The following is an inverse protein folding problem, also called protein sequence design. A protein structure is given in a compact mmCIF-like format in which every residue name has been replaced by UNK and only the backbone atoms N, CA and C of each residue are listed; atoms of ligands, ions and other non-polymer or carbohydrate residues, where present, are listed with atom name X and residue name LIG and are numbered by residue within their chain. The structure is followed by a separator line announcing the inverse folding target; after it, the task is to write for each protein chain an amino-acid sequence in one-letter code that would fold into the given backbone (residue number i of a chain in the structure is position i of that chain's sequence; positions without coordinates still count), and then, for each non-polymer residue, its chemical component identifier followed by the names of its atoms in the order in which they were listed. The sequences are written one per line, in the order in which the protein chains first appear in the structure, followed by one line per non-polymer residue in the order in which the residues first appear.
data_IF_406379419736
#
_entry.id   IF_406379419736
#
_cell.length_a   1.000
_cell.length_b   1.000
_cell.length_c   1.000
_cell.angle_alpha   90.00
_cell.angle_beta   90.00
_cell.angle_gamma   90.00
#
_symmetry.space_group_name_H-M   'P 1'
#
loop_
_entity.id
_entity.type
_entity.pdbx_description
1 polymer ?
#
# COMPACT_ATOMS: atom_id res chain seq x y z
N UNK A 1 10.11 -8.37 12.89
CA UNK A 1 8.97 -8.37 12.27
C UNK A 1 8.13 -7.56 11.68
N UNK A 2 8.02 -6.57 11.71
CA UNK A 2 7.14 -5.34 11.99
C UNK A 2 7.70 -5.17 10.55
N UNK A 3 8.99 -4.32 10.60
CA UNK A 3 9.32 -3.58 9.51
C UNK A 3 9.58 -4.81 8.16
N UNK A 4 10.17 -5.92 8.54
CA UNK A 4 10.05 -7.25 7.66
C UNK A 4 9.10 -7.42 6.62
N UNK A 5 8.01 -7.40 7.25
CA UNK A 5 6.78 -7.50 6.77
C UNK A 5 5.90 -6.40 5.27
N UNK A 6 6.90 -5.38 5.70
CA UNK A 6 6.15 -3.96 5.26
C UNK A 6 7.91 -4.14 3.59
N UNK A 7 8.52 -4.53 4.03
CA UNK A 7 9.05 -4.88 2.78
C UNK A 7 9.12 -6.54 1.90
N UNK A 8 8.72 -7.11 2.80
CA UNK A 8 8.36 -8.45 1.72
C UNK A 8 6.79 -8.10 1.04
N UNK A 9 6.02 -7.45 1.92
CA UNK A 9 5.08 -6.95 0.72
C UNK A 9 5.06 -6.05 -0.08
N UNK A 10 6.34 -5.05 -0.07
CA UNK A 10 6.36 -4.55 -1.39
C UNK A 10 7.45 -5.21 -2.39
N UNK A 11 8.43 -6.31 -2.15
CA UNK A 11 9.26 -7.00 -2.82
C UNK A 11 7.93 -8.25 -3.46
N UNK A 12 6.91 -8.71 -3.12
CA UNK A 12 5.87 -9.28 -3.50
C UNK A 12 5.21 -9.08 -4.22
N UNK A 13 4.54 -7.43 -4.03
CA UNK A 13 3.93 -7.30 -4.76
C UNK A 13 4.80 -6.68 -6.11
N UNK A 14 5.81 -6.35 -6.11
CA UNK A 14 6.87 -6.17 -7.42
C UNK A 14 7.23 -7.30 -7.99
N UNK A 15 7.54 -8.36 -7.57
CA UNK A 15 8.01 -9.52 -8.21
C UNK A 15 6.41 -9.88 -9.09
N UNK A 16 5.50 -10.20 -8.56
CA UNK A 16 3.77 -10.45 -8.95
C UNK A 16 3.81 -9.84 -10.32
N UNK A 17 3.61 -8.38 -9.86
CA UNK A 17 3.55 -7.24 -10.45
C UNK A 17 4.06 -7.51 -11.72
N UNK A 18 5.67 -7.41 -11.75
CA UNK A 18 6.63 -7.20 -12.78
C UNK A 18 6.39 -8.67 -14.13
N UNK A 19 5.97 -9.75 -12.91
CA UNK A 19 5.83 -11.27 -14.36
C UNK A 19 4.25 -10.66 -14.99
N UNK A 20 3.16 -10.35 -13.94
CA UNK A 20 2.16 -10.75 -14.64
C UNK A 20 1.99 -9.13 -15.86
N UNK A 21 3.06 -7.85 -15.78
CA UNK A 21 2.99 -7.09 -17.09
C UNK A 21 3.52 -7.73 -18.18
N UNK A 22 4.27 -9.05 -18.21
CA UNK A 22 4.70 -9.26 -18.97
C UNK A 22 4.44 -10.13 -19.70
N UNK A 23 3.31 -10.90 -19.10
CA UNK A 23 2.24 -11.89 -19.72
C UNK A 23 1.38 -11.21 -20.26
N UNK A 24 0.70 -10.04 -19.46
CA UNK A 24 -0.48 -9.46 -20.10
C UNK A 24 -0.06 -8.44 -20.85
N UNK A 25 1.58 -8.02 -21.21
CA UNK A 25 1.47 -6.90 -21.85
C UNK A 25 1.01 -5.86 -21.72
N UNK A 26 0.96 -5.41 -20.21
CA UNK A 26 0.19 -3.98 -19.29
C UNK A 26 1.37 -3.27 -19.48
N UNK A 27 1.30 -2.15 -19.57
CA UNK A 27 1.85 -0.67 -19.48
C UNK A 27 2.45 -0.54 -17.71
N UNK A 28 3.59 0.00 -17.21
CA UNK A 28 3.88 -0.08 -15.98
C UNK A 28 3.08 0.76 -15.53
N UNK A 29 2.31 0.20 -13.90
CA UNK A 29 1.49 1.20 -13.37
C UNK A 29 1.97 2.32 -12.51
N UNK A 30 3.22 2.27 -12.52
CA UNK A 30 3.89 3.59 -11.86
C UNK A 30 4.62 3.77 -12.66
N UNK A 31 4.74 5.92 -12.94
CA UNK A 31 5.69 6.53 -13.22
C UNK A 31 7.20 6.44 -11.45
N UNK A 32 8.38 6.32 -11.70
CA UNK A 32 9.10 6.11 -10.82
C UNK A 32 9.27 7.13 -9.42
N UNK A 33 9.14 8.06 -10.03
CA UNK A 33 8.66 8.93 -9.30
C UNK A 33 7.31 8.66 -7.28
N UNK A 34 6.59 8.13 -8.46
CA UNK A 34 5.52 7.60 -7.38
C UNK A 34 6.00 6.55 -6.67
N UNK A 35 6.14 5.99 -7.02
CA UNK A 35 6.93 4.51 -6.61
C UNK A 35 7.96 4.59 -5.03
N UNK A 36 8.69 6.02 -5.69
CA UNK A 36 9.72 6.51 -4.09
C UNK A 36 8.84 7.02 -3.14
N UNK A 37 7.46 8.12 -3.33
CA UNK A 37 6.73 8.71 -2.89
C UNK A 37 5.89 7.43 -1.79
N UNK A 38 4.89 6.85 -2.75
CA UNK A 38 5.13 5.28 -2.03
C UNK A 38 5.79 4.55 -0.83
N UNK A 39 6.67 4.14 -1.55
CA UNK A 39 7.86 3.91 -0.81
C UNK A 39 8.52 4.43 0.47
N UNK A 40 8.78 5.47 0.59
CA UNK A 40 9.27 7.03 1.66
C UNK A 40 8.20 6.64 2.48
N UNK A 41 6.67 6.98 2.06
CA UNK A 41 5.47 7.26 3.12
C UNK A 41 5.35 5.66 4.00
N UNK A 42 5.22 4.62 3.19
CA UNK A 42 4.83 3.37 3.34
C UNK A 42 5.73 1.93 4.22
N UNK A 43 6.95 2.53 3.52
CA UNK A 43 8.05 1.64 4.07
C UNK A 43 9.05 2.72 4.89
N UNK A 44 10.06 3.38 4.41
CA UNK A 44 11.16 4.10 5.06
C UNK A 44 11.09 4.80 6.30
N UNK A 45 9.79 5.78 6.27
CA UNK A 45 9.39 6.82 7.33
C UNK A 45 9.07 5.30 8.49
N UNK A 46 7.66 4.48 7.89
CA UNK A 46 7.39 3.34 9.31
C UNK A 46 8.22 2.78 9.83
N UNK A 47 9.11 2.42 8.70
CA UNK A 47 10.61 1.89 8.94
C UNK A 47 11.36 2.17 9.93
N UNK A 48 11.98 3.24 9.85
CA UNK A 48 12.83 3.87 10.59
C UNK A 48 11.94 4.25 12.18
N UNK A 49 10.83 4.99 12.35
CA UNK A 49 10.27 5.18 13.52
C UNK A 49 9.61 3.75 14.16
N UNK A 50 9.39 2.50 13.90
CA UNK A 50 9.49 1.11 14.55
C UNK A 50 10.99 0.78 15.27
N UNK A 51 11.84 1.18 14.34
CA UNK A 51 13.03 0.59 14.89
C UNK A 51 13.68 1.21 16.11
N UNK A 52 13.00 2.40 16.25
CA UNK A 52 12.99 3.07 17.31
C UNK A 52 12.10 2.37 18.83
N UNK A 53 11.22 1.66 18.74
CA UNK A 53 10.34 1.10 19.54
C UNK A 53 10.84 0.29 20.68
N UNK A 54 11.75 0.52 21.39
CA UNK A 54 11.89 -0.63 22.75
C UNK A 54 11.23 -2.03 22.37
N UNK A 55 10.91 -2.99 21.83
CA UNK A 55 9.43 -3.84 22.03
C UNK A 55 10.18 -4.95 22.80
N UNK A 56 10.23 -5.63 23.76
CA UNK A 56 10.34 -6.55 24.52
C UNK A 56 9.62 -7.98 24.17
N UNK A 57 8.98 -7.49 23.28
CA UNK A 57 8.10 -9.30 23.02
C UNK A 57 8.68 -10.17 22.46
N UNK A 58 8.24 -11.35 22.91
CA UNK A 58 9.28 -12.66 22.01
C UNK A 58 9.10 -12.81 20.83
N UNK A 59 9.59 -12.96 20.43
CA UNK A 59 9.28 -13.60 18.37
C UNK A 59 8.47 -14.72 18.63
N UNK A 60 7.31 -14.70 17.58
CA UNK A 60 7.16 -15.60 17.45
C UNK A 60 7.24 -17.00 17.06
N UNK A 61 6.98 -18.16 17.41
CA UNK A 61 7.73 -19.09 16.96
C UNK A 61 7.64 -19.41 15.34
N UNK A 62 6.25 -18.86 15.13
CA UNK A 62 5.68 -19.01 13.84
C UNK A 62 6.46 -17.35 12.70
N UNK A 63 6.88 -16.81 13.15
CA UNK A 63 7.99 -15.24 12.75
C UNK A 63 7.60 -15.56 10.94
N UNK A 64 8.01 -16.76 10.60
CA UNK A 64 8.41 -16.18 9.32
C UNK A 64 6.89 -16.81 8.49
N UNK A 65 6.17 -17.53 9.02
CA UNK A 65 4.79 -17.63 8.62
C UNK A 65 3.93 -16.62 8.34
N UNK A 66 4.39 -16.01 9.24
CA UNK A 66 3.44 -14.59 9.86
C UNK A 66 3.89 -13.59 8.91
N UNK A 67 4.94 -13.02 8.06
CA UNK A 67 5.55 -12.37 7.55
C UNK A 67 5.21 -12.68 5.75
N UNK A 68 5.35 -13.63 5.87
CA UNK A 68 4.77 -14.23 4.47
C UNK A 68 3.41 -14.02 4.21
N UNK A 69 2.64 -14.74 5.00
CA UNK A 69 1.14 -14.26 5.11
C UNK A 69 0.92 -12.88 4.92
N UNK A 70 1.66 -12.14 5.57
CA UNK A 70 0.79 -10.61 5.70
C UNK A 70 1.96 -9.96 3.90
N UNK A 71 2.95 -10.79 3.40
CA UNK A 71 3.19 -10.30 2.59
C UNK A 71 2.59 -10.46 1.37
N UNK A 72 1.94 -11.70 1.29
CA UNK A 72 1.15 -12.81 0.23
C UNK A 72 -0.19 -11.64 -0.25
N UNK A 73 -0.51 -11.45 1.25
CA UNK A 73 -2.00 -10.75 1.37
C UNK A 73 -1.76 -9.57 0.98
N UNK A 74 -1.10 -8.75 1.65
CA UNK A 74 -1.09 -7.57 1.18
C UNK A 74 -0.46 -6.96 -0.22
N UNK A 75 0.68 -7.80 -0.72
CA UNK A 75 0.99 -7.30 -2.15
C UNK A 75 0.29 -7.99 -2.74
N UNK A 76 -0.51 -9.33 -2.80
CA UNK A 76 -1.86 -9.96 -3.61
C UNK A 76 -2.88 -9.36 -4.07
N UNK A 77 -3.50 -8.48 -2.57
CA UNK A 77 -4.55 -7.62 -3.04
C UNK A 77 -4.00 -6.47 -3.67
N UNK A 78 -2.72 -5.43 -3.85
CA UNK A 78 -2.10 -4.60 -4.36
C UNK A 78 -2.27 -4.73 -5.79
N UNK A 79 -1.77 -6.58 -6.30
CA UNK A 79 -1.55 -6.52 -7.52
C UNK A 79 -3.17 -6.49 -7.67
N UNK A 80 -4.01 -7.50 -7.35
CA UNK A 80 -5.35 -7.39 -8.05
C UNK A 80 -5.87 -6.42 -8.12
N UNK A 81 -6.20 -5.14 -7.37
CA UNK A 81 -6.31 -3.85 -7.30
C UNK A 81 -5.90 -3.20 -8.83
N UNK A 82 -4.50 -3.20 -9.21
CA UNK A 82 -3.86 -2.68 -10.35
C UNK A 82 -4.59 -3.00 -11.48
N UNK A 83 -4.53 -4.81 -11.03
CA UNK A 83 -5.07 -5.04 -12.59
C UNK A 83 -6.05 -4.99 -13.23
N UNK A 84 -7.39 -5.17 -11.65
CA UNK A 84 -8.73 -4.46 -12.05
C UNK A 84 -8.83 -3.23 -12.65
N UNK A 85 -7.86 -2.10 -11.96
CA UNK A 85 -7.71 -0.39 -12.64
C UNK A 85 -7.39 -0.58 -14.01
N UNK A 86 -6.21 -1.56 -14.83
CA UNK A 86 -5.80 -1.57 -15.86
C UNK A 86 -6.85 -2.18 -16.78
N UNK A 87 -7.73 -3.22 -16.54
CA UNK A 87 -9.15 -3.52 -17.34
C UNK A 87 -10.03 -2.68 -17.29
N UNK A 88 -10.08 -1.99 -16.15
CA UNK A 88 -11.95 -1.18 -15.88
C UNK A 88 -11.12 0.37 -16.47
N UNK A 89 -10.11 0.90 -16.67
CA UNK A 89 -10.10 2.33 -16.91
C UNK A 89 -8.73 2.45 -18.01
N UNK A 90 -9.34 2.63 -19.24
CA UNK A 90 -8.74 3.14 -20.36
C UNK A 90 -7.86 3.94 -20.61
N UNK A 91 -7.68 5.21 -19.87
CA UNK A 91 -6.48 6.41 -19.79
C UNK A 91 -5.53 5.95 -18.98
N UNK A 92 -4.27 6.21 -19.86
CA UNK A 92 -3.09 5.31 -18.93
C UNK A 92 -2.66 6.67 -17.84
N UNK A 93 -3.09 8.05 -17.83
CA UNK A 93 -2.90 8.54 -16.93
C UNK A 93 -3.74 8.18 -16.17
N UNK A 94 -5.46 8.02 -15.60
CA UNK A 94 -5.80 7.78 -14.47
C UNK A 94 -5.36 6.84 -14.46
N UNK A 95 -5.04 5.73 -14.91
CA UNK A 95 -4.53 4.20 -14.05
C UNK A 95 -3.43 4.08 -13.82
N UNK A 96 -2.59 5.08 -14.08
CA UNK A 96 -1.18 5.50 -13.13
C UNK A 96 -1.51 6.24 -11.95
N UNK A 97 -2.10 7.11 -11.90
CA UNK A 97 -3.04 8.11 -10.73
C UNK A 97 -3.73 7.33 -10.17
N UNK A 98 -4.98 6.68 -10.36
CA UNK A 98 -5.51 5.59 -9.30
C UNK A 98 -5.01 4.65 -9.00
N UNK A 99 -3.70 3.90 -9.21
CA UNK A 99 -2.97 3.32 -9.31
C UNK A 99 -1.82 3.40 -8.08
N UNK A 100 -1.33 4.98 -8.31
CA UNK A 100 -0.69 5.16 -6.88
C UNK A 100 -2.08 5.32 -6.14
N UNK A 101 -2.99 6.30 -5.80
CA UNK A 101 -4.00 6.09 -4.57
C UNK A 101 -4.22 5.07 -4.13
N UNK A 102 -4.55 3.57 -4.86
CA UNK A 102 -4.72 2.54 -4.35
C UNK A 102 -3.44 1.88 -3.71
N UNK A 103 -2.32 2.25 -3.88
CA UNK A 103 -0.83 1.69 -3.38
C UNK A 103 -0.79 2.50 -1.95
N UNK A 104 -1.00 4.03 -1.79
CA UNK A 104 -0.96 4.47 -0.57
C UNK A 104 -1.84 3.88 0.65
N UNK A 105 -3.40 3.69 0.27
CA UNK A 105 -4.23 3.36 1.09
C UNK A 105 -3.86 1.97 1.79
N UNK A 106 -3.36 0.64 0.56
CA UNK A 106 -3.37 -0.71 1.05
C UNK A 106 -1.89 -0.18 1.91
N UNK A 107 -0.98 0.66 1.56
CA UNK A 107 0.07 0.48 2.70
C UNK A 107 -0.06 1.05 3.89
N UNK A 108 -0.73 2.47 3.58
CA UNK A 108 -0.89 2.77 5.05
C UNK A 108 -2.34 2.13 5.72
N UNK A 109 -3.15 1.02 5.41
CA UNK A 109 -3.18 -0.24 5.90
C UNK A 109 -2.68 -1.13 6.35
N UNK A 110 -1.22 -1.30 6.02
CA UNK A 110 -0.40 -2.50 6.23
C UNK A 110 0.31 -1.92 7.31
N UNK A 111 0.48 -0.64 7.34
CA UNK A 111 1.44 0.02 8.47
C UNK A 111 0.34 -0.03 9.73
N UNK A 112 -0.66 0.39 9.33
CA UNK A 112 -1.56 0.18 11.16
C UNK A 112 -1.67 -1.16 11.04
N UNK A 113 -2.00 -2.65 10.41
CA UNK A 113 -1.74 -3.96 10.82
C UNK A 113 -0.59 -4.15 11.35
N UNK A 114 0.60 -3.82 11.18
CA UNK A 114 1.74 -3.73 11.81
C UNK A 114 1.97 -3.61 12.52
N UNK A 115 1.89 -1.99 12.84
CA UNK A 115 1.60 -1.12 14.47
C UNK A 115 1.08 -1.35 15.48
N UNK A 116 0.04 -2.75 15.44
CA UNK A 116 -0.32 -3.08 16.45
C UNK A 116 0.72 -3.73 17.54
N UNK A 117 0.15 -3.64 19.02
CA UNK A 117 -1.43 -3.45 19.41
C UNK A 117 -0.86 -1.74 19.38
N UNK A 118 -1.74 -0.31 19.27
CA UNK A 118 -1.45 0.93 19.86
C UNK A 118 -0.49 1.62 20.45
N UNK A 119 0.17 2.34 20.72
CA UNK A 119 1.20 3.12 21.62
C UNK A 119 0.61 4.82 21.01
N UNK A 120 0.79 5.52 21.81
CA UNK A 120 0.82 6.98 22.06
C UNK A 120 1.18 7.30 20.73
N UNK A 121 2.60 7.01 20.81
CA UNK A 121 3.71 6.98 19.86
C UNK A 121 3.28 7.04 18.54
N UNK A 122 2.82 5.24 18.30
CA UNK A 122 2.04 4.61 16.81
C UNK A 122 0.80 5.53 16.46
N UNK A 123 0.37 6.17 17.07
CA UNK A 123 -1.10 6.84 16.95
C UNK A 123 -0.61 8.34 15.99
N UNK A 124 0.45 8.58 16.89
CA UNK A 124 0.91 9.98 16.55
C UNK A 124 1.58 9.82 15.03
N UNK A 125 2.58 8.71 14.79
CA UNK A 125 3.36 8.14 13.49
C UNK A 125 2.08 8.36 12.40
N UNK A 126 0.72 7.40 12.51
CA UNK A 126 -0.41 7.08 11.85
C UNK A 126 -0.77 8.33 11.04
N UNK A 127 -0.67 9.66 12.02
CA UNK A 127 -1.18 10.81 11.76
C UNK A 127 -0.29 11.44 11.14
N UNK A 128 0.54 11.06 11.10
CA UNK A 128 2.03 12.27 10.20
C UNK A 128 2.04 11.14 9.07
N UNK A 129 1.93 10.09 8.56
CA UNK A 129 1.99 9.51 7.55
C UNK A 129 0.94 9.72 7.05
N UNK A 130 -0.45 9.72 7.62
CA UNK A 130 -1.49 9.68 6.63
C UNK A 130 -1.31 11.48 6.39
N UNK A 131 -0.76 12.47 6.90
CA UNK A 131 -0.55 13.99 6.12
C UNK A 131 0.41 13.42 5.58
N UNK A 132 1.47 12.86 5.35
CA UNK A 132 2.66 13.00 4.09
C UNK A 132 1.72 12.58 3.06
N UNK A 133 0.97 11.32 3.67
CA UNK A 133 0.14 10.84 2.28
C UNK A 133 -0.53 11.52 1.46
N UNK A 134 -1.30 12.71 2.13
CA UNK A 134 -2.39 13.67 1.48
C UNK A 134 -1.00 14.63 0.89
N UNK A 135 0.35 15.44 1.42
CA UNK A 135 1.08 16.27 0.63
C UNK A 135 1.89 15.31 -0.84
N UNK A 136 2.16 13.89 -1.00
CA UNK A 136 2.39 13.15 -1.81
C UNK A 136 1.11 12.94 -2.75
N UNK A 137 0.61 13.11 -2.64
CA UNK A 137 -0.93 13.50 -3.81
C UNK A 137 -1.09 14.39 -4.38
N UNK A 138 -0.40 15.58 -3.33
CA UNK A 138 -0.55 17.31 -4.34
C UNK A 138 0.15 17.54 -4.73
N UNK A 139 1.70 16.56 -4.25
CA UNK A 139 3.09 16.53 -5.16
C UNK A 139 2.91 15.73 -6.66
N UNK A 140 2.04 14.68 -6.55
CA UNK A 140 1.95 13.69 -7.35
C UNK A 140 0.91 15.07 -8.86
N UNK A 141 0.05 15.38 -7.67
CA UNK A 141 -0.89 16.49 -8.88
C UNK A 141 -0.21 17.46 -9.75
N UNK A 142 1.32 17.77 -9.08
CA UNK A 142 1.70 18.53 -9.27
C UNK A 142 2.46 18.69 -10.30
N UNK A 143 3.22 17.30 -10.23
CA UNK A 143 4.12 16.92 -10.97
C UNK A 143 3.67 16.13 -12.30
N UNK A 144 2.81 16.06 -12.58
CA UNK A 144 1.46 14.99 -13.43
C UNK A 144 0.30 16.38 -14.38
N UNK A 145 0.86 17.72 -13.82
CA UNK A 145 0.00 18.78 -14.30
C UNK A 145 -0.44 19.07 -15.94
N UNK A 146 0.38 18.39 -16.39
CA UNK A 146 -0.03 18.49 -17.83
C UNK A 146 -0.20 17.32 -18.47
N UNK A 147 -0.56 15.65 -17.89
CA UNK A 147 -1.08 14.95 -18.25
C UNK A 147 -2.49 14.98 -16.98
N UNK A 148 -2.49 15.42 -16.07
CA UNK A 148 -3.66 14.93 -15.09
C UNK A 148 -5.37 14.99 -16.08
N UNK A 149 -6.03 14.28 -15.98
CA UNK A 149 -7.20 14.06 -16.01
C UNK A 149 -7.94 14.27 -14.94
N UNK A 150 -8.58 14.98 -14.47
CA UNK A 150 -9.65 15.41 -13.88
C UNK A 150 -10.40 13.54 -13.76
N UNK A 151 -10.51 12.94 -12.24
CA UNK A 151 -11.25 11.67 -11.69
C UNK A 151 -12.32 12.23 -12.38
N UNK A 152 -13.39 10.93 -13.04
CA UNK A 152 -14.95 11.42 -13.13
C UNK A 152 -15.43 10.76 -11.93
N UNK A 153 -16.72 10.87 -11.46
CA UNK A 153 -17.60 10.52 -10.28
C UNK A 153 -17.48 8.84 -10.42
N UNK A 154 -17.60 8.48 -11.33
CA UNK A 154 -17.41 7.08 -11.39
C UNK A 154 -16.45 6.42 -10.94
N UNK A 155 -15.09 7.15 -11.53
CA UNK A 155 -13.76 7.08 -11.09
C UNK A 155 -13.17 7.02 -9.76
N UNK A 156 -13.57 7.68 -9.18
CA UNK A 156 -13.91 7.93 -7.54
C UNK A 156 -14.95 7.27 -6.59
N UNK A 157 -16.18 6.66 -7.54
CA UNK A 157 -16.52 5.53 -6.89
C UNK A 157 -15.78 4.01 -6.92
N UNK A 158 -15.12 3.62 -7.63
CA UNK A 158 -14.64 2.69 -7.84
C UNK A 158 -13.32 2.60 -6.69
N UNK A 159 -12.18 3.73 -6.94
CA UNK A 159 -12.01 4.34 -5.94
C UNK A 159 -11.99 3.72 -4.51
N UNK A 160 -13.41 4.56 -4.04
CA UNK A 160 -13.63 4.12 -2.93
C UNK A 160 -14.32 2.93 -2.53
N UNK A 161 -14.58 1.80 -3.76
CA UNK A 161 -15.35 0.56 -3.80
C UNK A 161 -13.96 -0.23 -3.14
N UNK A 162 -13.13 0.02 -4.03
CA UNK A 162 -11.64 -0.91 -3.62
C UNK A 162 -10.71 -0.78 -2.86
N UNK A 163 -11.10 0.41 -2.32
CA UNK A 163 -10.26 1.17 -1.25
C UNK A 163 -11.31 0.41 -0.04
N UNK A 164 -12.60 0.17 0.20
CA UNK A 164 -13.63 -0.61 1.38
C UNK A 164 -13.14 -1.78 1.20
N UNK A 165 -13.20 -2.77 0.02
CA UNK A 165 -12.64 -4.30 -0.36
C UNK A 165 -11.08 -4.03 0.35
N UNK A 166 -10.42 -3.49 0.15
CA UNK A 166 -8.39 -3.37 0.54
C UNK A 166 -8.87 -3.96 2.16
N UNK A 167 -9.78 -2.40 3.08
CA UNK A 167 -9.47 -2.68 4.28
C UNK A 167 -10.76 -3.56 5.03
N UNK A 168 -11.08 -4.13 4.03
CA UNK A 168 -12.45 -5.37 4.51
C UNK A 168 -11.29 -6.59 4.71
N UNK A 169 -10.87 -6.94 3.53
CA UNK A 169 -9.86 -7.77 3.80
C UNK A 169 -8.46 -7.64 4.93
N UNK A 170 -7.70 -6.61 4.80
CA UNK A 170 -6.80 -6.35 6.04
C UNK A 170 -7.89 -6.64 7.39
N UNK A 171 -8.86 -5.50 7.98
CA UNK A 171 -9.70 -6.22 8.59
C UNK A 171 -9.63 -8.04 9.08
N UNK A 172 -10.36 -8.57 8.30
CA UNK A 172 -10.27 -9.82 8.39
C UNK A 172 -9.04 -10.90 8.74
N UNK A 173 -8.45 -10.67 7.76
CA UNK A 173 -6.61 -10.92 8.07
C UNK A 173 -6.48 -10.70 9.56
N UNK A 174 -6.78 -9.60 9.99
CA UNK A 174 -6.22 -9.18 11.71
C UNK A 174 -6.91 -10.26 12.92
N UNK A 175 -8.36 -10.57 12.37
CA UNK A 175 -9.25 -10.89 13.35
C UNK A 175 -8.78 -12.47 13.56
N UNK A 176 -8.47 -12.59 12.45
CA UNK A 176 -7.25 -14.74 12.57
C UNK A 176 -6.27 -14.36 13.44
N UNK A 177 -6.15 -14.01 13.82
CA UNK A 177 -4.28 -13.60 14.53
C UNK A 177 -4.73 -12.97 15.79
N UNK A 178 -6.25 -12.79 16.41
CA UNK A 178 -6.43 -12.77 18.23
C UNK A 178 -7.69 -14.01 18.37
N UNK A 179 -8.00 -14.80 18.00
CA UNK A 179 -8.25 -16.39 18.09
C UNK A 179 -7.21 -17.00 18.12
#
# INVERSE_FOLDING_TARGET
QKVASLFLTKTFFSITFSILSVIFALEFAFIPIQFTIISAITIGIPSFFLTFESNKDKVSDHFMRDILTNAVIGGGVLVLSVLLTNFVIHNPAQVKFICFLLALINGLLMVTKVSLPFNKYKAVLLVALTFAAVVGIFVNIFILKNHFNPLTIGQITYVALVAIVIAIIHYMTRRKRLV
#
